data_IF_272921232352
#
_entry.id   IF_272921232352
#
_cell.length_a   1.000
_cell.length_b   1.000
_cell.length_c   1.000
_cell.angle_alpha   90.00
_cell.angle_beta   90.00
_cell.angle_gamma   90.00
#
_symmetry.space_group_name_H-M   'P 1'
#
loop_
_entity.id
_entity.type
_entity.pdbx_description
1 polymer ?
#
# COMPACT_ATOMS: atom_id res chain seq x y z
N UNK A 1 0.16 -47.34 21.58
CA UNK A 1 1.52 -47.51 20.79
C UNK A 1 1.32 -47.55 19.75
N UNK A 2 1.89 -46.49 18.86
CA UNK A 2 2.35 -46.53 17.30
C UNK A 2 2.45 -45.32 16.92
N UNK A 3 3.11 -44.68 16.77
CA UNK A 3 3.98 -43.81 15.82
C UNK A 3 3.83 -43.75 14.76
N UNK A 4 3.59 -43.09 13.33
CA UNK A 4 3.51 -42.93 12.10
C UNK A 4 3.69 -41.37 11.56
N UNK A 5 3.36 -40.33 11.93
CA UNK A 5 4.46 -39.56 10.63
C UNK A 5 3.78 -39.13 9.30
N UNK A 6 2.95 -38.22 8.85
CA UNK A 6 2.66 -37.11 8.00
C UNK A 6 2.93 -36.22 7.76
N UNK A 7 4.36 -35.71 7.36
CA UNK A 7 4.77 -34.57 6.90
C UNK A 7 4.08 -33.25 7.13
N UNK A 8 4.84 -32.45 8.13
CA UNK A 8 4.71 -31.64 8.37
C UNK A 8 5.15 -30.24 7.26
N UNK A 9 4.05 -29.36 6.65
CA UNK A 9 4.94 -28.35 5.66
C UNK A 9 5.30 -27.38 6.76
N UNK A 10 6.73 -27.24 6.95
CA UNK A 10 6.67 -26.19 7.51
C UNK A 10 7.25 -24.85 6.44
N UNK A 11 6.36 -24.09 6.32
CA UNK A 11 6.98 -22.65 5.60
C UNK A 11 6.53 -21.42 6.71
N UNK A 12 7.55 -20.84 6.88
CA UNK A 12 8.03 -20.04 7.65
C UNK A 12 7.10 -18.99 8.11
N UNK A 13 6.69 -18.35 9.41
CA UNK A 13 6.46 -17.49 9.04
C UNK A 13 5.08 -17.09 8.92
N UNK A 14 4.13 -17.26 10.08
CA UNK A 14 2.70 -16.52 10.29
C UNK A 14 2.26 -15.74 9.38
N UNK A 15 1.23 -15.88 8.24
CA UNK A 15 -0.31 -15.52 8.10
C UNK A 15 -1.31 -16.85 8.84
N UNK A 16 -2.19 -16.88 9.75
CA UNK A 16 -3.03 -18.06 9.85
C UNK A 16 -4.22 -17.17 9.82
N UNK A 17 -4.56 -17.76 8.35
CA UNK A 17 -6.02 -17.37 7.82
C UNK A 17 -6.88 -19.05 8.33
N UNK A 18 -7.91 -18.76 8.89
CA UNK A 18 -8.78 -19.75 9.28
C UNK A 18 -9.60 -20.33 7.77
N UNK A 19 -9.50 -21.36 7.67
CA UNK A 19 -10.33 -22.01 6.70
C UNK A 19 -11.67 -22.85 7.09
N UNK A 20 -12.61 -22.05 7.15
CA UNK A 20 -14.15 -22.59 8.32
C UNK A 20 -14.86 -21.95 7.64
N UNK A 21 -15.10 -21.36 6.26
CA UNK A 21 -16.44 -21.07 5.89
C UNK A 21 -16.31 -21.58 4.38
N UNK A 22 -16.02 -22.79 3.99
CA UNK A 22 -16.74 -23.05 2.71
C UNK A 22 -18.29 -23.74 2.77
N UNK A 23 -18.93 -22.70 2.57
CA UNK A 23 -20.27 -22.90 2.21
C UNK A 23 -20.60 -23.64 1.32
N UNK A 24 -21.35 -24.75 1.04
CA UNK A 24 -21.37 -25.64 -0.07
C UNK A 24 -22.44 -25.01 -0.92
N UNK A 25 -22.87 -25.19 -2.28
CA UNK A 25 -23.82 -25.42 -3.12
C UNK A 25 -23.77 -26.54 -4.23
N UNK A 26 -24.95 -27.36 -3.76
CA UNK A 26 -25.26 -28.28 -4.30
C UNK A 26 -25.69 -28.36 -5.58
N UNK A 27 -25.05 -29.32 -6.32
CA UNK A 27 -25.28 -29.32 -7.89
C UNK A 27 -27.12 -29.17 -8.23
N UNK A 28 -27.12 -28.75 -9.07
CA UNK A 28 -28.64 -28.19 -9.75
C UNK A 28 -28.22 -28.35 -11.29
N UNK A 29 -28.35 -29.09 -12.32
CA UNK A 29 -28.85 -29.66 -13.82
C UNK A 29 -29.40 -28.07 -14.15
N UNK A 30 -28.93 -28.16 -15.97
CA UNK A 30 -29.56 -28.07 -16.88
C UNK A 30 -29.73 -26.79 -17.27
N UNK A 31 -30.01 -26.05 -18.54
CA UNK A 31 -30.44 -26.69 -20.04
C UNK A 31 -29.97 -24.99 -21.26
N UNK A 32 -29.62 -26.01 -22.38
CA UNK A 32 -30.02 -25.13 -23.62
C UNK A 32 -30.06 -23.80 -24.06
N UNK A 33 -29.24 -23.23 -25.34
CA UNK A 33 -29.36 -23.06 -26.34
C UNK A 33 -28.70 -21.40 -26.73
N UNK A 34 -28.04 -21.40 -27.46
CA UNK A 34 -27.99 -20.60 -29.09
C UNK A 34 -27.83 -19.05 -29.50
N UNK A 35 -27.19 -18.65 -30.45
CA UNK A 35 -27.33 -17.29 -31.41
C UNK A 35 -26.44 -16.67 -31.11
N UNK A 36 -25.16 -16.32 -31.86
CA UNK A 36 -24.49 -15.22 -32.72
C UNK A 36 -24.38 -13.79 -31.81
N UNK A 37 -23.12 -13.96 -31.45
CA UNK A 37 -22.71 -12.80 -32.21
C UNK A 37 -21.67 -12.92 -32.81
N UNK A 38 -21.32 -12.23 -33.86
CA UNK A 38 -20.48 -11.92 -34.61
C UNK A 38 -19.61 -11.00 -33.62
N UNK A 39 -18.73 -11.44 -33.53
CA UNK A 39 -17.55 -10.22 -33.21
C UNK A 39 -15.95 -10.65 -34.45
N UNK A 40 -16.44 -9.99 -35.49
CA UNK A 40 -15.46 -9.03 -36.44
C UNK A 40 -14.13 -8.85 -35.30
N UNK A 41 -13.47 -9.70 -34.91
CA UNK A 41 -12.17 -9.07 -34.24
C UNK A 41 -11.58 -8.15 -35.03
N UNK A 42 -11.69 -6.67 -34.96
CA UNK A 42 -10.24 -5.92 -35.38
C UNK A 42 -8.55 -6.40 -34.42
N UNK A 43 -8.43 -7.03 -35.16
CA UNK A 43 -6.87 -7.61 -35.31
C UNK A 43 -6.16 -5.87 -34.24
N UNK A 44 -5.92 -6.46 -33.10
CA UNK A 44 -5.50 -5.35 -32.63
C UNK A 44 -3.95 -5.66 -32.57
N UNK A 45 -2.96 -5.20 -33.24
CA UNK A 45 -1.76 -6.07 -33.24
C UNK A 45 -1.25 -5.84 -31.53
N UNK A 46 -0.11 -7.27 -31.32
CA UNK A 46 0.25 -7.86 -30.13
C UNK A 46 1.05 -6.88 -30.07
N UNK A 47 1.30 -5.76 -29.65
CA UNK A 47 2.61 -5.01 -29.43
C UNK A 47 2.06 -3.85 -28.09
N UNK A 48 0.66 -3.44 -27.96
CA UNK A 48 0.70 -2.40 -26.94
C UNK A 48 0.55 -2.51 -25.11
N UNK A 49 0.25 -4.14 -25.23
CA UNK A 49 0.17 -4.05 -23.34
C UNK A 49 1.72 -3.54 -22.75
N UNK A 50 3.47 -4.46 -23.01
CA UNK A 50 4.57 -3.94 -22.67
C UNK A 50 5.16 -2.67 -22.56
N UNK A 51 4.39 -2.09 -23.78
CA UNK A 51 4.90 -0.33 -23.84
C UNK A 51 3.88 0.28 -23.15
N UNK A 52 2.70 0.19 -22.75
CA UNK A 52 2.02 0.90 -21.37
C UNK A 52 2.23 0.40 -20.17
N UNK A 53 2.65 -1.01 -20.23
CA UNK A 53 3.47 -1.52 -19.17
C UNK A 53 4.65 -0.70 -18.41
N UNK A 54 5.74 -0.52 -19.65
CA UNK A 54 7.02 0.25 -19.14
C UNK A 54 7.54 1.40 -19.07
N UNK A 55 5.55 1.85 -19.91
CA UNK A 55 5.77 3.71 -19.54
C UNK A 55 4.79 3.92 -17.91
N UNK A 56 4.69 2.89 -17.96
CA UNK A 56 3.82 3.22 -15.97
C UNK A 56 4.58 3.01 -14.97
N UNK A 57 5.80 2.00 -15.45
CA UNK A 57 6.77 2.01 -14.68
C UNK A 57 7.81 2.95 -14.88
N UNK A 58 8.16 3.19 -16.06
CA UNK A 58 9.26 4.52 -15.84
C UNK A 58 8.86 5.89 -15.31
N UNK A 59 7.22 6.09 -15.28
CA UNK A 59 6.58 7.29 -14.78
C UNK A 59 6.76 6.97 -13.30
N UNK A 60 6.65 5.75 -12.67
CA UNK A 60 6.75 5.47 -11.59
C UNK A 60 8.33 5.62 -11.06
N UNK A 61 8.82 5.42 -11.57
CA UNK A 61 10.39 5.41 -11.14
C UNK A 61 10.70 7.03 -11.01
N UNK A 62 9.87 8.10 -11.81
CA UNK A 62 10.40 9.40 -11.92
C UNK A 62 9.75 9.92 -11.02
N UNK A 63 8.52 9.13 -10.36
CA UNK A 63 7.65 10.15 -9.72
C UNK A 63 8.21 9.57 -7.94
N UNK A 64 8.75 8.38 -7.83
CA UNK A 64 9.93 8.26 -6.67
C UNK A 64 11.02 8.76 -6.19
N UNK A 65 11.64 9.17 -7.34
CA UNK A 65 12.82 10.01 -7.39
C UNK A 65 12.57 11.39 -6.94
N UNK A 66 11.77 11.73 -7.68
CA UNK A 66 11.42 13.14 -7.52
C UNK A 66 10.55 13.62 -5.98
N UNK A 67 9.93 12.24 -5.54
CA UNK A 67 9.58 12.27 -3.99
C UNK A 67 10.51 12.27 -3.22
N UNK A 68 11.64 11.51 -3.24
CA UNK A 68 12.84 11.19 -2.53
C UNK A 68 13.78 12.36 -2.56
N UNK A 69 13.29 12.95 -3.67
CA UNK A 69 14.13 14.24 -3.50
C UNK A 69 13.82 15.55 -2.85
N UNK A 70 12.14 15.69 -3.04
CA UNK A 70 11.66 16.81 -2.36
C UNK A 70 11.20 16.29 -0.74
N UNK A 71 11.18 15.08 -0.44
CA UNK A 71 10.69 15.27 1.04
C UNK A 71 12.23 14.35 1.95
N UNK A 72 13.15 13.74 1.35
CA UNK A 72 14.71 13.68 1.78
C UNK A 72 14.33 11.96 2.09
N UNK A 73 13.00 11.60 2.23
CA UNK A 73 12.78 10.06 2.93
C UNK A 73 13.27 9.13 2.10
N UNK A 74 13.62 8.13 2.48
CA UNK A 74 13.85 6.68 1.41
C UNK A 74 12.42 6.24 1.08
N UNK A 75 11.99 5.93 -0.63
CA UNK A 75 11.01 5.34 -0.87
C UNK A 75 10.58 4.13 -0.40
N UNK A 76 10.91 2.97 0.23
CA UNK A 76 11.26 1.46 0.27
C UNK A 76 9.69 1.08 0.96
N UNK A 77 9.36 -0.03 -0.16
CA UNK A 77 8.01 -0.18 0.86
C UNK A 77 8.16 -0.90 1.70
N UNK A 78 9.03 -1.47 1.97
CA UNK A 78 8.91 -2.99 3.30
C UNK A 78 9.47 -1.69 4.54
N UNK A 79 10.02 -0.45 4.30
CA UNK A 79 10.46 0.21 5.51
C UNK A 79 9.33 0.85 5.55
N UNK A 80 8.04 1.32 4.87
CA UNK A 80 7.20 2.08 5.07
C UNK A 80 6.67 1.78 5.42
N UNK A 81 6.19 0.51 5.18
CA UNK A 81 5.13 -0.86 6.16
C UNK A 81 5.16 -0.39 8.10
N UNK A 82 6.54 -0.65 7.94
CA UNK A 82 7.08 -0.69 9.34
C UNK A 82 6.83 0.65 9.66
N UNK A 83 7.36 1.85 9.24
CA UNK A 83 6.92 3.11 10.06
C UNK A 83 5.39 3.15 9.83
N UNK A 84 4.70 3.00 9.26
CA UNK A 84 3.43 3.15 9.36
C UNK A 84 2.68 2.22 10.11
N UNK A 85 3.06 1.00 10.21
CA UNK A 85 2.83 0.39 11.70
C UNK A 85 3.02 0.97 13.35
N UNK A 86 3.45 2.00 12.88
CA UNK A 86 4.17 2.63 14.64
C UNK A 86 3.56 3.79 14.46
N UNK A 87 3.49 4.95 13.55
CA UNK A 87 2.76 5.65 13.39
C UNK A 87 1.05 5.42 13.60
N UNK A 88 0.95 4.56 13.23
CA UNK A 88 -1.00 4.33 13.43
C UNK A 88 -0.95 3.47 14.84
N UNK A 89 -0.29 3.42 15.66
CA UNK A 89 -0.18 3.55 17.63
C UNK A 89 -0.03 4.55 17.87
N UNK A 90 0.61 5.68 17.14
CA UNK A 90 0.05 7.02 17.85
C UNK A 90 -0.77 8.07 17.22
N UNK A 91 -0.61 9.04 18.16
CA UNK A 91 -1.75 10.80 17.57
C UNK A 91 -0.69 11.05 15.94
N UNK A 92 -0.95 10.23 14.66
CA UNK A 92 0.19 10.75 13.94
C UNK A 92 -0.45 12.27 13.29
N UNK A 93 -1.49 12.41 13.33
CA UNK A 93 -2.45 13.81 12.81
C UNK A 93 -2.06 14.91 13.74
N UNK A 94 -1.42 15.07 15.09
CA UNK A 94 -0.99 15.98 15.16
C UNK A 94 0.27 16.45 15.08
N UNK A 95 0.32 17.86 14.25
CA UNK A 95 1.54 18.53 13.98
C UNK A 95 2.70 18.02 14.29
N UNK A 96 2.92 18.03 16.12
CA UNK A 96 4.27 17.88 16.48
C UNK A 96 4.62 16.49 16.56
N UNK A 97 3.66 15.62 16.38
CA UNK A 97 4.02 14.18 16.49
C UNK A 97 4.40 13.64 15.19
N UNK A 98 3.61 14.45 13.66
CA UNK A 98 4.42 14.38 12.25
C UNK A 98 5.38 14.62 12.72
N UNK A 99 5.95 15.71 12.84
CA UNK A 99 7.58 16.53 12.63
C UNK A 99 8.63 15.89 13.49
N UNK A 100 7.86 14.90 14.47
CA UNK A 100 9.01 14.52 15.41
C UNK A 100 9.18 13.07 14.57
N UNK A 101 8.46 12.10 13.92
CA UNK A 101 8.95 11.25 13.45
C UNK A 101 9.04 11.87 11.93
N UNK A 102 8.90 12.55 11.20
CA UNK A 102 9.54 13.29 10.40
C UNK A 102 11.16 13.14 10.12
N UNK A 103 11.93 14.20 11.62
CA UNK A 103 12.73 14.39 11.76
C UNK A 103 13.63 13.14 12.11
N UNK A 104 13.01 12.50 13.01
CA UNK A 104 13.50 10.67 13.07
C UNK A 104 14.03 9.90 11.91
N UNK A 105 13.28 10.05 10.42
CA UNK A 105 13.11 9.36 9.34
C UNK A 105 14.07 10.11 8.85
N UNK A 106 13.85 11.51 8.51
CA UNK A 106 15.19 12.09 7.77
C UNK A 106 16.71 11.78 8.39
N UNK A 107 16.75 11.96 9.91
CA UNK A 107 17.82 11.25 10.15
C UNK A 107 18.10 9.82 10.29
N UNK A 108 17.31 8.93 10.09
CA UNK A 108 17.40 7.31 9.84
C UNK A 108 18.00 7.25 8.41
N UNK A 109 17.47 8.35 7.31
CA UNK A 109 17.57 7.93 6.17
C UNK A 109 18.89 8.37 5.76
N UNK A 110 19.60 9.68 6.27
CA UNK A 110 20.21 10.61 5.98
C UNK A 110 19.73 11.68 4.91
N UNK A 111 18.77 12.01 5.15
CA UNK A 111 18.09 13.29 4.92
C UNK A 111 18.40 14.45 5.51
N UNK A 112 18.17 15.36 5.02
CA UNK A 112 18.55 17.10 5.61
C UNK A 112 17.32 17.59 6.44
N UNK A 113 17.60 17.92 7.82
CA UNK A 113 16.42 18.73 8.51
C UNK A 113 15.84 20.26 7.54
N UNK A 114 16.37 20.50 6.44
CA UNK A 114 15.81 21.63 5.83
C UNK A 114 14.31 21.21 5.39
N UNK A 115 14.68 20.04 4.96
CA UNK A 115 13.33 19.33 4.43
C UNK A 115 12.43 18.46 5.52
N UNK A 116 12.36 19.19 6.71
CA UNK A 116 11.47 18.84 7.52
C UNK A 116 10.05 19.14 7.39
N UNK A 117 10.19 20.08 6.90
CA UNK A 117 8.32 20.65 6.35
C UNK A 117 7.80 19.64 5.51
N UNK A 118 8.45 19.25 4.43
CA UNK A 118 7.99 18.54 3.53
C UNK A 118 7.89 16.68 3.85
N UNK A 119 9.12 16.89 4.83
CA UNK A 119 8.78 15.58 5.43
C UNK A 119 7.67 15.18 6.49
N UNK A 120 7.30 16.17 7.12
CA UNK A 120 6.46 15.94 8.23
C UNK A 120 5.22 15.92 7.26
N UNK A 121 5.13 16.91 6.56
CA UNK A 121 3.74 16.83 5.33
C UNK A 121 3.61 15.65 4.68
N UNK A 122 4.54 14.87 4.59
CA UNK A 122 4.40 13.43 3.94
C UNK A 122 4.51 12.70 4.95
N UNK A 123 4.60 12.20 6.01
CA UNK A 123 4.61 11.74 7.45
C UNK A 123 2.95 11.29 7.61
N UNK A 124 2.16 12.86 7.44
CA UNK A 124 0.98 12.86 7.95
C UNK A 124 0.10 12.72 6.41
N UNK A 125 0.57 12.82 5.07
CA UNK A 125 -0.93 12.49 4.20
C UNK A 125 -0.01 10.61 3.94
N UNK A 126 0.73 10.26 4.43
CA UNK A 126 0.80 8.66 4.77
C UNK A 126 0.26 8.02 5.57
N UNK A 127 0.30 8.56 6.84
CA UNK A 127 -0.73 8.57 8.18
C UNK A 127 -1.76 8.38 8.10
N UNK A 128 -2.77 9.30 7.31
CA UNK A 128 -4.10 9.31 7.21
C UNK A 128 -4.83 8.11 6.06
N UNK A 129 -4.03 7.84 5.20
CA UNK A 129 -4.41 7.01 3.88
C UNK A 129 -3.89 5.29 4.79
N UNK A 130 -2.92 5.71 5.84
CA UNK A 130 -2.92 3.86 6.58
C UNK A 130 -3.86 3.83 8.05
N UNK A 131 -3.98 4.94 8.66
CA UNK A 131 -4.78 4.87 9.93
C UNK A 131 -5.73 5.53 9.87
N UNK A 132 -6.41 6.09 8.58
CA UNK A 132 -7.77 6.89 8.53
C UNK A 132 -8.87 6.34 9.45
N UNK A 133 -8.97 5.60 10.25
CA UNK A 133 -10.15 5.13 11.18
C UNK A 133 -9.64 5.63 12.00
N UNK A 134 -8.51 6.39 12.82
CA UNK A 134 -7.94 6.97 13.99
C UNK A 134 -7.98 8.11 13.95
N UNK A 135 -7.89 8.74 12.59
CA UNK A 135 -7.81 10.19 12.43
C UNK A 135 -9.15 10.95 12.62
N UNK A 136 -9.20 11.87 13.91
CA UNK A 136 -10.16 12.60 14.19
C UNK A 136 -11.05 13.74 13.05
N UNK A 137 -11.82 13.85 12.79
CA UNK A 137 -12.59 14.42 11.63
C UNK A 137 -11.79 15.96 12.10
N UNK A 138 -11.92 16.82 12.70
CA UNK A 138 -11.33 18.00 13.36
C UNK A 138 -9.59 17.91 12.54
N UNK A 139 -8.88 16.97 12.60
CA UNK A 139 -7.42 16.95 12.38
C UNK A 139 -7.58 16.78 10.92
N UNK A 140 -8.58 16.35 9.62
CA UNK A 140 -8.35 15.76 8.57
C UNK A 140 -9.32 17.40 8.26
N UNK A 141 -9.72 18.59 8.87
CA UNK A 141 -10.20 19.75 8.69
C UNK A 141 -8.83 20.35 8.42
N UNK A 142 -8.09 20.43 9.87
CA UNK A 142 -6.81 21.01 10.05
C UNK A 142 -5.93 21.24 8.94
N UNK A 143 -5.46 19.63 8.03
CA UNK A 143 -4.97 19.38 7.26
C UNK A 143 -2.99 18.86 7.42
N UNK A 144 -2.39 18.60 6.70
CA UNK A 144 -1.05 18.75 7.33
C UNK A 144 -0.33 19.31 7.98
N UNK A 145 0.76 19.33 8.29
CA UNK A 145 1.76 20.52 8.70
C UNK A 145 2.11 21.27 7.62
N UNK A 146 2.09 22.88 7.47
CA UNK A 146 2.73 23.04 6.61
C UNK A 146 2.04 23.69 5.31
N UNK A 147 0.51 23.21 5.17
CA UNK A 147 -0.42 23.63 4.53
C UNK A 147 -1.98 23.95 4.96
N UNK A 148 -1.64 23.92 5.94
CA UNK A 148 -3.50 24.52 7.01
C UNK A 148 -2.89 24.20 8.40
N UNK A 149 -3.57 25.89 8.65
CA UNK A 149 -3.47 26.56 10.09
C UNK A 149 -3.07 28.17 10.27
#
# INVERSE_FOLDING_TARGET
MGIHAGRSCWLTYRYRMDCSRLVKPTLTALLLVATGCSFESPQVPPTTSHVVEAAVDHAAEAAVVNWVNMTGLWSEADLWSIRLAELCETDPWEHETAERYAEQYLTEDGGSVDRLKDASTTVWLNAITACRDRFPPEAIEKGPPGLGG
#
